data_IF_915791442763
#
_entry.id   IF_915791442763
#
_cell.length_a   1.000
_cell.length_b   1.000
_cell.length_c   1.000
_cell.angle_alpha   90.00
_cell.angle_beta   90.00
_cell.angle_gamma   90.00
#
_symmetry.space_group_name_H-M   'P 1'
#
loop_
_entity.id
_entity.type
_entity.pdbx_description
1 polymer ?
#
# COMPACT_ATOMS: atom_id res chain seq x y z
N UNK A 1 -12.17 24.35 14.58
CA UNK A 1 -12.53 23.83 13.17
C UNK A 1 -11.42 22.47 12.62
N UNK A 2 -11.63 21.32 13.44
CA UNK A 2 -10.25 20.79 12.79
C UNK A 2 -10.86 19.71 11.70
N UNK A 3 -11.30 19.68 10.42
CA UNK A 3 -11.51 19.31 9.50
C UNK A 3 -10.25 18.11 8.93
N UNK A 4 -10.35 16.72 10.22
CA UNK A 4 -9.63 15.78 9.77
C UNK A 4 -10.21 15.20 8.81
N UNK A 5 -9.86 15.52 7.69
CA UNK A 5 -10.33 15.12 6.02
C UNK A 5 -9.91 13.81 5.92
N UNK A 6 -10.62 12.61 6.48
CA UNK A 6 -10.26 11.07 6.32
C UNK A 6 -10.51 10.71 4.50
N UNK A 7 -10.06 11.33 3.91
CA UNK A 7 -10.34 10.72 2.35
C UNK A 7 -9.66 10.35 1.71
N UNK A 8 -8.75 9.26 1.85
CA UNK A 8 -7.88 8.34 1.61
C UNK A 8 -8.21 7.42 1.31
N UNK A 9 -9.86 6.86 1.35
CA UNK A 9 -10.71 5.44 0.92
C UNK A 9 -10.94 6.17 -0.43
N UNK A 10 -10.11 5.47 -1.68
CA UNK A 10 -10.28 5.57 -2.83
C UNK A 10 -10.35 4.13 -3.70
N UNK A 11 -11.92 3.73 -3.19
CA UNK A 11 -12.45 2.39 -3.76
C UNK A 11 -11.08 1.64 -5.35
N UNK A 12 -10.48 1.42 -5.44
CA UNK A 12 -9.49 0.55 -6.18
C UNK A 12 -8.33 1.46 -6.30
N UNK A 13 -7.92 2.46 -5.66
CA UNK A 13 -6.46 3.13 -5.17
C UNK A 13 -5.88 1.70 -4.63
N UNK A 14 -4.18 1.70 -5.51
CA UNK A 14 -3.66 1.20 -4.50
C UNK A 14 -2.83 1.59 -3.59
N UNK A 15 -3.11 1.03 -2.35
CA UNK A 15 -1.92 1.58 -1.07
C UNK A 15 -0.96 2.96 -1.64
N UNK A 16 -1.00 3.26 -1.00
CA UNK A 16 0.38 4.65 -0.96
C UNK A 16 1.87 4.12 -0.75
N UNK A 17 2.66 3.83 -1.87
CA UNK A 17 3.74 3.50 -1.41
C UNK A 17 4.34 3.61 -0.22
N UNK A 18 4.18 4.80 0.54
CA UNK A 18 4.80 4.83 2.15
C UNK A 18 3.92 3.96 3.00
N UNK A 19 2.54 3.80 2.50
CA UNK A 19 1.66 2.36 3.77
C UNK A 19 2.11 1.21 2.92
N UNK A 20 3.11 0.80 1.77
CA UNK A 20 3.05 -0.38 1.69
C UNK A 20 4.73 -0.55 2.34
N UNK A 21 5.90 -0.25 2.21
CA UNK A 21 7.06 -0.05 2.70
C UNK A 21 6.73 -0.45 4.35
N UNK A 22 5.63 0.66 4.77
CA UNK A 22 5.34 0.39 6.54
C UNK A 22 4.75 -0.74 7.00
N UNK A 23 4.38 -1.88 5.77
CA UNK A 23 3.72 -2.98 6.08
C UNK A 23 4.46 -3.59 6.23
N UNK A 24 5.24 -3.86 4.89
CA UNK A 24 6.51 -4.92 5.07
C UNK A 24 7.93 -4.49 5.83
N UNK A 25 8.31 -3.62 6.66
CA UNK A 25 8.89 -3.08 7.78
C UNK A 25 8.04 -3.79 9.10
N UNK A 26 7.03 -3.83 9.18
CA UNK A 26 5.51 -4.49 10.45
C UNK A 26 6.15 -6.34 9.53
N UNK A 27 5.90 -6.57 8.74
CA UNK A 27 5.82 -7.83 8.37
C UNK A 27 7.00 -8.69 9.00
N UNK A 28 8.43 -7.80 8.21
CA UNK A 28 9.81 -8.45 8.77
C UNK A 28 10.06 -7.90 10.29
N UNK A 29 9.23 -6.88 11.26
CA UNK A 29 8.92 -7.11 12.70
C UNK A 29 8.24 -8.32 13.20
N UNK A 30 7.15 -9.29 12.24
CA UNK A 30 6.71 -10.46 12.78
C UNK A 30 5.27 -10.20 12.72
N UNK A 31 5.32 -8.87 12.56
CA UNK A 31 3.94 -8.48 12.69
C UNK A 31 2.81 -9.65 11.83
N UNK A 32 1.48 -9.42 12.41
CA UNK A 32 0.79 -10.38 11.88
C UNK A 32 -0.17 -9.50 10.79
N UNK A 33 -0.64 -10.14 9.67
CA UNK A 33 -1.34 -9.31 8.59
C UNK A 33 -3.04 -9.37 9.07
N UNK A 34 -3.40 -9.74 10.35
CA UNK A 34 -4.67 -8.80 11.07
C UNK A 34 -4.39 -7.75 11.52
N UNK A 35 -3.25 -7.39 12.16
CA UNK A 35 -2.74 -6.32 12.63
C UNK A 35 -2.67 -5.46 12.64
N UNK A 36 -2.11 -5.66 11.17
CA UNK A 36 -1.91 -4.85 9.88
C UNK A 36 -2.67 -4.13 9.04
N UNK A 37 -3.73 -5.37 8.95
CA UNK A 37 -5.02 -4.92 8.53
C UNK A 37 -6.16 -3.89 9.02
N UNK A 38 -6.04 -4.19 10.31
CA UNK A 38 -6.88 -3.37 11.43
C UNK A 38 -6.30 -1.93 11.26
N UNK A 39 -4.96 -1.78 11.34
CA UNK A 39 -3.52 -0.41 11.19
C UNK A 39 -4.04 0.52 10.07
N UNK A 40 -4.05 -0.34 9.24
CA UNK A 40 -3.97 0.07 7.44
C UNK A 40 -5.88 0.71 7.26
N UNK A 41 -6.81 -0.30 8.16
CA UNK A 41 -8.32 -0.02 7.42
C UNK A 41 -8.46 -0.85 6.92
N UNK A 42 -7.71 -2.20 6.09
CA UNK A 42 -7.52 -2.58 4.83
C UNK A 42 -8.05 -4.02 4.73
N UNK A 43 -8.22 -4.54 3.74
CA UNK A 43 -8.57 -5.99 3.78
C UNK A 43 -7.79 -6.64 3.81
N UNK A 44 -7.33 -7.98 4.54
CA UNK A 44 -6.59 -8.72 4.98
C UNK A 44 -5.71 -9.11 3.35
N UNK A 45 -6.70 -9.12 2.35
CA UNK A 45 -6.19 -9.78 1.25
C UNK A 45 -5.53 -8.77 0.51
N UNK A 46 -5.57 -7.31 0.39
CA UNK A 46 -5.01 -6.31 0.52
C UNK A 46 -3.13 -6.34 1.10
N UNK A 47 -3.26 -6.98 2.04
CA UNK A 47 -1.99 -6.93 2.52
C UNK A 47 -1.31 -8.49 2.32
N UNK A 48 -1.96 -9.49 2.20
CA UNK A 48 -1.24 -10.70 1.47
C UNK A 48 -0.71 -10.68 0.05
N UNK A 49 -1.23 -9.61 -0.36
CA UNK A 49 -1.00 -9.34 -2.32
C UNK A 49 -0.10 -8.30 -1.89
N UNK A 50 -0.02 -7.29 -0.97
CA UNK A 50 1.30 -6.50 -1.18
C UNK A 50 2.62 -7.16 -0.74
N UNK A 51 2.45 -8.30 0.44
CA UNK A 51 3.59 -9.26 0.79
C UNK A 51 3.78 -9.75 -0.32
N UNK A 52 3.18 -10.65 -0.99
CA UNK A 52 3.16 -11.66 -2.23
C UNK A 52 3.93 -10.73 -3.41
N UNK A 53 3.59 -9.64 -3.73
CA UNK A 53 4.21 -8.93 -4.58
C UNK A 53 5.74 -8.46 -3.96
N UNK A 54 5.92 -7.93 -3.14
CA UNK A 54 7.38 -7.65 -2.70
C UNK A 54 7.99 -8.78 -2.65
N UNK A 55 7.61 -9.92 -2.44
CA UNK A 55 8.90 -11.44 -2.33
C UNK A 55 8.90 -11.73 -4.01
N UNK A 56 7.68 -11.08 -4.74
CA UNK A 56 8.27 -11.47 -6.32
C UNK A 56 9.20 -10.77 -7.18
N UNK A 57 8.99 -9.65 -6.64
CA UNK A 57 9.40 -8.23 -7.26
C UNK A 57 10.86 -7.65 -7.18
N UNK A 58 10.76 -7.90 -5.54
CA UNK A 58 11.72 -7.34 -4.24
C UNK A 58 11.79 -5.89 -4.21
N UNK A 59 10.85 -5.38 -4.74
CA UNK A 59 10.38 -3.77 -4.87
C UNK A 59 8.75 -3.41 -4.74
N UNK A 60 8.83 -2.23 -3.94
CA UNK A 60 7.15 -1.79 -3.61
C UNK A 60 6.62 -0.96 -4.50
N UNK A 61 7.65 -0.44 -5.86
CA UNK A 61 6.79 0.38 -6.78
C UNK A 61 5.61 -0.05 -7.81
N UNK A 62 4.59 0.39 -7.33
CA UNK A 62 3.50 -0.11 -8.00
C UNK A 62 3.67 0.01 -9.52
N UNK A 63 3.47 -1.37 -10.13
CA UNK A 63 3.67 -1.55 -12.08
C UNK A 63 3.14 0.02 -12.41
N UNK A 64 3.32 0.38 -13.45
CA UNK A 64 2.88 1.63 -14.60
C UNK A 64 2.30 0.91 -15.01
N UNK A 65 0.47 1.76 -15.03
CA UNK A 65 -0.22 1.41 -15.79
C UNK A 65 -0.37 1.27 -16.92
N UNK A 66 -0.45 0.27 -18.31
CA UNK A 66 0.22 0.67 -19.70
C UNK A 66 -0.06 1.66 -20.76
N UNK A 67 -1.53 2.18 -20.40
CA UNK A 67 -1.37 3.47 -20.58
C UNK A 67 -1.77 4.92 -19.79
N UNK A 68 -0.50 5.04 -19.04
CA UNK A 68 -0.56 6.17 -18.28
C UNK A 68 0.43 6.56 -18.63
N UNK A 69 0.39 8.39 -19.47
CA UNK A 69 1.37 9.08 -19.50
C UNK A 69 2.38 9.01 -18.81
N UNK A 70 4.10 9.19 -18.85
CA UNK A 70 5.04 9.32 -18.07
C UNK A 70 4.66 10.67 -17.65
N UNK A 71 5.34 11.11 -16.44
CA UNK A 71 5.35 12.49 -15.72
C UNK A 71 6.29 13.49 -16.25
N UNK A 72 6.17 14.20 -16.71
CA UNK A 72 7.29 15.26 -17.12
C UNK A 72 7.53 15.60 -15.45
N UNK A 73 8.74 15.81 -15.26
CA UNK A 73 9.35 16.23 -13.84
C UNK A 73 9.96 17.22 -14.89
N UNK A 74 9.73 18.56 -14.11
CA UNK A 74 10.27 19.68 -14.34
C UNK A 74 11.19 20.05 -13.35
#
# INVERSE_FOLDING_TARGET
FSLEISANRITGSKLIPQAQEDIISKVEASATPVELARKFRCIIKCIRDTIKRYDKIGNNTSRPRNRQPPKLTY
#
